data_IF_848826739054
#
_entry.id   IF_848826739054
#
_cell.length_a   1.000
_cell.length_b   1.000
_cell.length_c   1.000
_cell.angle_alpha   90.00
_cell.angle_beta   90.00
_cell.angle_gamma   90.00
#
_symmetry.space_group_name_H-M   'P 1'
#
loop_
_entity.id
_entity.type
_entity.pdbx_description
1 polymer ?
#
# COMPACT_ATOMS: atom_id res chain seq x y z
N UNK A 1 16.74 20.11 13.07
CA UNK A 1 15.83 20.17 12.05
C UNK A 1 16.59 18.32 11.12
N UNK A 2 17.81 19.35 10.60
CA UNK A 2 17.55 18.14 9.48
C UNK A 2 18.07 16.68 10.16
N UNK A 3 18.37 16.64 11.16
CA UNK A 3 18.63 15.09 11.92
C UNK A 3 17.12 14.08 12.08
N UNK A 4 16.11 15.03 12.08
CA UNK A 4 14.81 14.33 12.47
C UNK A 4 14.64 14.19 11.17
N UNK A 5 14.91 14.86 9.81
CA UNK A 5 14.46 14.45 8.41
C UNK A 5 15.31 13.59 7.86
N UNK A 6 16.38 13.44 8.12
CA UNK A 6 17.02 12.53 8.01
C UNK A 6 16.87 10.72 8.66
N UNK A 7 16.68 10.78 9.49
CA UNK A 7 15.92 9.33 10.40
C UNK A 7 14.57 8.93 9.76
N UNK A 8 13.92 10.35 9.49
CA UNK A 8 12.57 10.13 8.53
C UNK A 8 12.56 9.25 7.29
N UNK A 9 13.98 9.88 6.59
CA UNK A 9 14.46 9.02 5.16
C UNK A 9 15.18 8.32 5.51
N UNK A 10 16.01 7.70 6.52
CA UNK A 10 16.67 6.05 6.42
C UNK A 10 15.78 5.17 7.17
N UNK A 11 14.66 5.38 8.48
CA UNK A 11 14.40 4.57 8.95
C UNK A 11 12.62 4.39 8.32
N UNK A 12 12.10 5.59 7.42
CA UNK A 12 11.04 5.13 6.68
C UNK A 12 10.85 5.09 5.36
N UNK A 13 11.52 5.65 4.78
CA UNK A 13 11.83 5.38 3.19
C UNK A 13 10.99 6.58 2.65
N UNK A 14 10.63 7.82 3.59
CA UNK A 14 10.18 8.72 2.97
C UNK A 14 10.58 9.74 2.23
N UNK A 15 10.78 9.15 0.80
CA UNK A 15 11.95 10.22 0.15
C UNK A 15 10.69 11.26 -0.92
N UNK A 16 10.66 12.66 -1.30
CA UNK A 16 10.04 13.42 -2.14
C UNK A 16 10.87 13.09 -3.27
N UNK A 17 10.35 12.48 -4.20
CA UNK A 17 10.91 11.33 -5.25
C UNK A 17 10.74 10.06 -5.42
N UNK A 18 10.65 9.51 -4.62
CA UNK A 18 10.81 8.18 -4.82
C UNK A 18 10.09 7.51 -6.19
N UNK A 19 10.61 6.89 -6.84
CA UNK A 19 10.44 6.77 -8.02
C UNK A 19 9.09 5.15 -7.99
N UNK A 20 9.04 4.60 -6.83
CA UNK A 20 8.23 3.76 -6.48
C UNK A 20 6.17 4.54 -5.82
N UNK A 21 6.38 5.51 -6.17
CA UNK A 21 5.20 6.03 -5.51
C UNK A 21 4.62 6.68 -6.39
N UNK A 22 5.06 7.25 -7.64
CA UNK A 22 4.88 7.59 -9.34
C UNK A 22 4.02 6.29 -9.52
N UNK A 23 4.56 5.11 -9.56
CA UNK A 23 3.93 3.49 -10.11
C UNK A 23 3.12 3.36 -9.52
N UNK A 24 2.93 3.74 -7.76
CA UNK A 24 1.57 3.42 -7.38
C UNK A 24 0.22 4.22 -7.56
N UNK A 25 0.75 5.48 -7.96
CA UNK A 25 0.28 6.63 -8.06
C UNK A 25 -0.64 6.49 -9.48
N UNK A 26 0.18 6.58 -10.64
CA UNK A 26 -0.23 5.90 -11.63
C UNK A 26 -1.23 4.60 -11.52
N UNK A 27 -0.85 3.63 -11.03
CA UNK A 27 -1.65 2.46 -11.09
C UNK A 27 -2.79 3.16 -10.46
N UNK A 28 -3.64 3.76 -9.16
CA UNK A 28 -4.31 3.91 -8.72
C UNK A 28 -5.07 4.62 -9.89
N UNK A 29 -4.50 6.04 -10.67
CA UNK A 29 -5.13 6.90 -11.13
C UNK A 29 -5.67 5.63 -12.34
N UNK A 30 -5.22 4.98 -12.72
CA UNK A 30 -5.74 3.62 -13.91
C UNK A 30 -7.43 3.40 -13.33
N UNK A 31 -7.09 2.49 -11.97
CA UNK A 31 -7.94 2.06 -11.08
C UNK A 31 -9.31 2.77 -11.20
N UNK A 32 -9.14 4.32 -10.78
CA UNK A 32 -10.00 5.26 -11.07
C UNK A 32 -10.52 5.56 -12.37
N UNK A 33 -9.67 5.94 -13.00
CA UNK A 33 -10.24 5.63 -14.97
C UNK A 33 -11.46 4.83 -15.20
N UNK A 34 -10.80 3.77 -14.71
CA UNK A 34 -11.89 2.34 -14.70
C UNK A 34 -13.35 2.17 -14.40
N UNK A 35 -12.76 3.23 -12.96
CA UNK A 35 -14.52 3.30 -12.09
C UNK A 35 -15.33 3.93 -12.61
N UNK A 36 -14.57 5.12 -12.98
CA UNK A 36 -15.23 7.02 -13.48
C UNK A 36 -15.41 5.99 -15.30
N UNK A 37 -15.16 5.48 -16.47
CA UNK A 37 -15.59 5.46 -17.50
C UNK A 37 -15.55 4.32 -17.78
N UNK A 38 -15.81 2.97 -17.21
CA UNK A 38 -15.83 1.61 -17.76
C UNK A 38 -16.98 0.92 -17.02
N UNK A 39 -17.66 1.99 -15.83
CA UNK A 39 -18.18 1.61 -14.01
C UNK A 39 -17.64 0.46 -13.74
N UNK A 40 -15.97 0.68 -13.44
CA UNK A 40 -14.82 -0.57 -12.70
C UNK A 40 -15.20 -1.59 -13.20
N UNK A 41 -15.92 -1.70 -14.59
CA UNK A 41 -14.99 -3.04 -15.43
C UNK A 41 -13.96 -3.04 -16.29
N UNK A 42 -13.04 -3.67 -16.10
CA UNK A 42 -11.82 -4.11 -16.67
C UNK A 42 -11.80 -4.11 -17.82
N UNK A 43 -10.99 -3.38 -18.78
CA UNK A 43 -11.04 -3.51 -20.24
C UNK A 43 -9.81 -3.49 -20.10
N UNK A 44 -9.78 -4.66 -21.27
CA UNK A 44 -8.06 -5.12 -21.89
C UNK A 44 -7.48 -4.49 -22.47
N UNK A 45 -8.05 -3.83 -23.04
CA UNK A 45 -6.39 -2.98 -24.10
C UNK A 45 -6.67 -1.56 -23.91
N UNK A 46 -7.18 -0.99 -22.57
CA UNK A 46 -7.03 0.21 -22.10
C UNK A 46 -6.30 -0.18 -20.46
N UNK A 47 -7.09 -0.76 -20.07
CA UNK A 47 -6.15 -1.29 -18.45
C UNK A 47 -5.63 -2.04 -18.05
N UNK A 48 -5.11 -3.25 -18.82
CA UNK A 48 -4.36 -4.18 -18.40
C UNK A 48 -2.86 -3.72 -19.35
N UNK A 49 -2.07 -4.62 -18.59
CA UNK A 49 -0.36 -4.53 -18.52
C UNK A 49 -0.17 -5.69 -19.47
N UNK A 50 0.90 -5.91 -19.63
CA UNK A 50 1.90 -6.85 -20.93
C UNK A 50 1.22 -8.69 -20.47
N UNK A 51 1.09 -8.88 -19.48
CA UNK A 51 0.53 -10.03 -18.90
C UNK A 51 -0.57 -10.33 -18.98
N UNK A 52 -1.49 -9.05 -19.52
CA UNK A 52 -2.84 -9.27 -19.42
C UNK A 52 -3.87 -8.77 -18.08
N UNK A 53 -3.40 -8.46 -17.21
CA UNK A 53 -3.81 -8.35 -16.08
C UNK A 53 -3.90 -6.62 -15.91
N UNK A 54 -4.66 -6.44 -15.21
CA UNK A 54 -5.21 -4.89 -14.47
C UNK A 54 -4.42 -5.10 -12.81
N UNK A 55 -3.13 -4.37 -12.58
CA UNK A 55 -2.26 -4.32 -11.47
C UNK A 55 -2.44 -2.72 -10.81
N UNK A 56 -3.19 -3.24 -9.38
CA UNK A 56 -3.59 -1.52 -8.81
C UNK A 56 -2.56 -1.71 -7.34
N UNK A 57 -1.45 -1.17 -7.75
CA UNK A 57 -0.35 -1.11 -6.51
C UNK A 57 -0.29 0.30 -5.51
N UNK A 58 -0.12 -0.31 -3.84
CA UNK A 58 -0.15 0.32 -2.99
C UNK A 58 0.71 0.17 -1.80
N UNK A 59 0.84 1.69 -1.24
CA UNK A 59 2.23 1.26 -0.28
C UNK A 59 1.37 1.27 1.29
N UNK A 60 1.48 0.08 1.71
CA UNK A 60 1.02 -0.26 3.23
C UNK A 60 1.49 -0.03 4.54
N UNK A 61 0.70 0.39 5.36
CA UNK A 61 1.58 0.07 6.96
C UNK A 61 1.21 -1.29 7.67
N UNK A 62 1.68 -2.23 7.55
CA UNK A 62 1.89 -3.69 8.16
C UNK A 62 2.04 -3.58 9.67
N UNK A 63 1.33 -3.58 10.67
CA UNK A 63 2.00 -3.60 11.83
C UNK A 63 1.79 -5.17 12.13
N UNK A 64 2.37 -5.64 13.10
CA UNK A 64 3.18 -6.73 13.63
C UNK A 64 3.92 -6.66 15.07
N UNK A 65 3.76 -7.70 16.26
CA UNK A 65 4.19 -8.06 17.18
C UNK A 65 5.80 -8.34 17.11
N UNK A 66 6.57 -7.56 17.73
CA UNK A 66 8.31 -8.19 18.25
C UNK A 66 8.28 -8.60 19.53
N UNK A 67 8.72 -9.97 19.61
CA UNK A 67 8.69 -10.29 21.09
C UNK A 67 10.14 -10.21 21.69
N UNK A 68 10.31 -9.70 23.31
CA UNK A 68 11.08 -8.77 23.66
C UNK A 68 12.37 -9.97 23.86
N UNK A 69 12.29 -11.60 23.94
CA UNK A 69 12.96 -12.89 24.73
C UNK A 69 13.49 -13.32 23.68
N UNK A 70 12.60 -13.77 22.31
CA UNK A 70 13.00 -14.38 21.15
C UNK A 70 13.10 -13.72 19.86
N UNK A 71 12.84 -12.47 20.01
CA UNK A 71 13.00 -11.47 18.54
C UNK A 71 11.69 -12.07 17.50
N UNK A 72 10.72 -12.58 17.80
CA UNK A 72 9.80 -13.45 17.02
C UNK A 72 9.18 -12.64 16.65
N UNK A 73 8.51 -12.38 15.48
CA UNK A 73 7.49 -11.59 14.62
C UNK A 73 6.25 -12.43 14.94
N UNK A 74 4.97 -11.55 15.40
CA UNK A 74 3.69 -12.27 15.52
C UNK A 74 2.79 -11.06 14.87
N UNK A 75 1.65 -11.39 13.72
CA UNK A 75 1.27 -11.28 13.12
C UNK A 75 -0.36 -11.13 13.72
N UNK A 76 -1.23 -9.59 13.56
CA UNK A 76 -2.54 -9.92 14.18
C UNK A 76 -3.62 -10.13 13.02
N UNK A 77 -4.34 -10.79 13.72
CA UNK A 77 -5.59 -10.96 13.50
C UNK A 77 -7.15 -10.11 13.60
N UNK A 78 -7.19 -9.44 14.59
CA UNK A 78 -7.96 -8.82 14.99
C UNK A 78 -8.04 -8.46 16.48
N UNK A 79 -7.30 -8.46 17.19
CA UNK A 79 -6.96 -8.16 18.53
C UNK A 79 -5.72 -8.07 19.00
N UNK A 80 -4.99 -7.20 18.98
CA UNK A 80 -3.63 -7.10 19.68
C UNK A 80 -3.24 -7.42 20.92
N UNK A 81 -2.91 -8.62 20.86
CA UNK A 81 -2.52 -9.26 22.19
C UNK A 81 -0.84 -9.41 21.95
N UNK A 82 -0.23 -9.86 22.60
CA UNK A 82 1.09 -10.30 22.69
C UNK A 82 1.80 -11.73 23.98
N UNK A 83 2.00 -12.51 23.52
CA UNK A 83 1.72 -13.68 24.54
C UNK A 83 2.48 -13.47 25.26
N UNK A 84 4.20 -12.91 25.03
CA UNK A 84 4.95 -12.40 26.09
C UNK A 84 5.42 -11.05 26.04
N UNK A 85 6.26 -10.03 27.10
CA UNK A 85 6.74 -8.71 26.52
C UNK A 85 6.91 -8.38 25.45
N UNK A 86 6.85 -7.49 25.01
CA UNK A 86 7.31 -7.03 23.55
C UNK A 86 7.05 -6.09 22.95
N UNK A 87 7.21 -5.67 21.69
CA UNK A 87 7.20 -4.27 21.24
C UNK A 87 6.37 -4.24 19.72
N UNK A 88 4.96 -3.18 19.58
CA UNK A 88 4.17 -2.69 18.08
C UNK A 88 5.44 -2.39 17.71
N UNK A 89 5.90 -2.97 16.02
CA UNK A 89 6.40 -2.29 15.20
C UNK A 89 5.06 -2.10 13.91
N UNK A 90 6.00 -1.49 12.95
CA UNK A 90 5.10 -1.27 11.75
C UNK A 90 6.42 -1.10 10.61
N UNK A 91 6.15 -1.88 9.62
CA UNK A 91 6.73 -1.76 8.49
C UNK A 91 5.99 -1.57 7.33
N UNK A 92 6.84 -1.01 6.26
CA UNK A 92 5.68 -0.63 4.80
C UNK A 92 5.87 -1.50 3.73
N UNK A 93 4.70 -2.30 3.45
CA UNK A 93 4.90 -3.19 2.49
C UNK A 93 3.95 -2.86 1.35
N UNK A 94 4.11 -3.30 -0.01
CA UNK A 94 3.51 -3.38 -0.95
C UNK A 94 2.22 -3.55 -1.37
N UNK A 95 1.37 -3.40 -1.44
CA UNK A 95 0.05 -4.22 -1.84
C UNK A 95 0.24 -4.02 -3.75
N UNK A 96 -0.61 -5.27 -3.84
CA UNK A 96 -0.95 -5.46 -5.73
C UNK A 96 -2.22 -6.10 -5.32
N UNK A 97 -3.55 -5.34 -6.09
CA UNK A 97 -4.72 -6.05 -6.10
C UNK A 97 -4.45 -6.17 -7.74
N UNK A 98 -4.86 -8.00 -8.36
CA UNK A 98 -4.82 -7.92 -9.65
C UNK A 98 -5.89 -7.98 -9.79
N UNK A 99 -6.64 -8.17 -10.57
CA UNK A 99 -7.71 -7.99 -12.12
C UNK A 99 -7.84 -8.22 -13.22
N UNK A 100 -8.30 -9.02 -13.74
CA UNK A 100 -8.49 -9.84 -15.18
C UNK A 100 -9.59 -8.96 -16.05
N UNK A 101 -9.37 -8.79 -17.14
CA UNK A 101 -10.03 -8.41 -18.26
C UNK A 101 -12.04 -8.83 -17.93
N UNK A 102 -12.80 -7.84 -17.86
CA UNK A 102 -14.19 -8.36 -17.65
C UNK A 102 -14.38 -8.56 -16.01
N UNK A 103 -13.36 -8.55 -14.92
CA UNK A 103 -13.71 -8.19 -13.65
C UNK A 103 -14.41 -6.78 -13.41
N UNK A 104 -14.92 -7.01 -12.08
CA UNK A 104 -15.15 -5.52 -11.72
C UNK A 104 -14.58 -5.77 -10.74
N UNK A 105 -13.79 -4.30 -10.48
CA UNK A 105 -12.66 -3.69 -9.80
C UNK A 105 -13.62 -3.89 -8.47
N UNK A 106 -12.91 -4.47 -7.31
CA UNK A 106 -13.76 -4.53 -5.85
C UNK A 106 -12.25 -4.45 -5.11
N UNK A 107 -12.63 -3.75 -3.82
CA UNK A 107 -11.57 -3.12 -2.72
C UNK A 107 -12.07 -3.44 -1.65
N UNK A 108 -11.90 -4.30 -0.92
CA UNK A 108 -12.21 -3.82 0.55
C UNK A 108 -12.16 -2.62 1.17
N UNK A 109 -12.72 -2.91 2.49
CA UNK A 109 -13.00 -1.60 3.28
C UNK A 109 -11.35 -1.04 3.65
N UNK A 110 -10.49 -2.40 4.14
CA UNK A 110 -9.37 -2.06 4.60
C UNK A 110 -7.97 -1.63 3.12
N UNK A 111 -8.60 -1.87 2.03
CA UNK A 111 -7.48 -1.70 0.91
C UNK A 111 -7.83 -0.44 0.48
N UNK A 112 -8.96 -0.09 0.74
CA UNK A 112 -9.43 1.78 0.36
C UNK A 112 -8.96 2.23 1.07
N UNK A 113 -9.20 2.21 2.72
CA UNK A 113 -7.91 2.94 3.60
C UNK A 113 -6.92 2.78 3.45
N UNK A 114 -6.42 1.89 3.11
CA UNK A 114 -4.83 1.82 3.08
C UNK A 114 -4.50 2.66 1.78
N UNK A 115 -4.98 2.90 0.91
CA UNK A 115 -4.99 3.74 -0.36
C UNK A 115 -5.01 4.59 0.05
N UNK A 116 -6.06 5.20 0.58
CA UNK A 116 -6.40 6.61 1.23
C UNK A 116 -5.19 7.29 1.93
N UNK A 117 -4.78 6.64 2.77
CA UNK A 117 -3.85 6.79 3.65
C UNK A 117 -2.44 6.80 2.91
N UNK A 118 -2.40 6.30 1.80
CA UNK A 118 -0.95 6.01 1.19
C UNK A 118 -1.37 7.73 0.18
N UNK A 119 -2.43 7.97 -0.49
CA UNK A 119 -2.70 9.46 -1.13
C UNK A 119 -2.50 10.57 -0.20
N UNK A 120 -3.04 10.37 1.06
CA UNK A 120 -2.72 11.41 1.56
C UNK A 120 -1.61 11.85 2.36
N UNK A 121 -1.01 10.74 2.11
CA UNK A 121 0.92 10.99 2.57
C UNK A 121 1.94 11.28 1.58
N UNK A 122 1.82 10.77 0.27
CA UNK A 122 2.59 10.97 -1.31
C UNK A 122 2.07 12.54 -1.19
N UNK A 123 0.99 13.31 -1.37
CA UNK A 123 0.68 14.64 -1.21
C UNK A 123 1.71 15.57 -0.77
N UNK A 124 1.97 15.12 0.45
CA UNK A 124 3.23 15.81 1.43
C UNK A 124 4.72 15.91 0.85
N UNK A 125 4.72 15.04 -0.47
CA UNK A 125 6.31 14.70 -0.69
C UNK A 125 6.42 15.00 -2.11
N UNK A 126 4.92 15.26 -2.85
CA UNK A 126 5.19 16.35 -4.29
C UNK A 126 5.06 17.76 -3.67
#
# INVERSE_FOLDING_TARGET
MEEKLNLLQTRFKVVPGNPEHTEFIVSIQKARNCLVHRFGIVDKDRDCSADGSMHVMWRANHAFGLLGESGKRIEFSEKISLPEPGRIAIELVKRDAVFQPRQTLYFSMPDLREICFFICFARQEL
#
